data_IF_923974500596
#
_entry.id   IF_923974500596
#
_cell.length_a   1.000
_cell.length_b   1.000
_cell.length_c   1.000
_cell.angle_alpha   90.00
_cell.angle_beta   90.00
_cell.angle_gamma   90.00
#
_symmetry.space_group_name_H-M   'P 1'
#
loop_
_entity.id
_entity.type
_entity.pdbx_description
1 polymer ?
#
# COMPACT_ATOMS: atom_id res chain seq x y z
N UNK A 1 -4.93 -11.13 -13.74
CA UNK A 1 -4.68 -10.50 -12.76
C UNK A 1 -4.58 -8.76 -13.40
N UNK A 2 -4.99 -7.90 -12.72
CA UNK A 2 -5.42 -6.92 -13.00
C UNK A 2 -4.08 -5.62 -13.00
N UNK A 3 -3.45 -5.89 -14.17
CA UNK A 3 -2.42 -5.18 -14.31
C UNK A 3 -1.87 -3.91 -13.77
N UNK A 4 -2.47 -3.51 -12.44
CA UNK A 4 -2.59 -2.46 -11.85
C UNK A 4 -1.72 -2.69 -10.40
N UNK A 5 -0.57 -1.74 -10.04
CA UNK A 5 -0.23 -1.69 -8.58
C UNK A 5 -0.75 -0.43 -8.00
N UNK A 6 -1.28 -1.10 -7.33
CA UNK A 6 -2.38 -0.09 -6.55
C UNK A 6 -1.86 0.46 -4.68
N UNK A 7 -1.01 1.92 -4.97
CA UNK A 7 -0.60 2.41 -3.77
C UNK A 7 -1.76 2.95 -2.75
N UNK A 8 -1.60 2.66 -1.74
CA UNK A 8 -2.19 3.54 -0.76
C UNK A 8 -1.18 4.48 0.50
N UNK A 9 -1.69 5.57 0.81
CA UNK A 9 -0.51 6.37 1.23
C UNK A 9 -1.44 7.45 2.31
N UNK A 10 -0.86 7.11 3.59
CA UNK A 10 -1.18 7.81 4.75
C UNK A 10 -0.15 9.00 4.97
N UNK A 11 1.14 8.53 5.03
CA UNK A 11 2.11 9.76 4.71
C UNK A 11 2.50 9.79 3.79
N UNK A 12 2.96 11.22 3.33
CA UNK A 12 4.44 11.61 2.14
C UNK A 12 5.72 10.75 2.10
N UNK A 13 5.93 9.94 1.20
CA UNK A 13 7.44 9.66 1.80
C UNK A 13 7.75 9.12 0.61
N UNK A 14 9.21 8.52 0.01
CA UNK A 14 9.43 7.94 -1.34
C UNK A 14 9.09 8.44 -2.71
N UNK A 15 8.63 8.30 -3.27
CA UNK A 15 8.35 8.38 -4.77
C UNK A 15 7.37 9.39 -5.05
N UNK A 16 6.66 9.52 -4.12
CA UNK A 16 5.37 10.92 -3.84
C UNK A 16 6.08 11.73 -3.37
N UNK A 17 7.04 11.89 -2.41
CA UNK A 17 7.82 13.28 -2.10
C UNK A 17 8.45 13.41 -3.06
N UNK A 18 9.32 12.73 -4.15
CA UNK A 18 10.32 13.45 -4.49
C UNK A 18 9.33 13.55 -6.27
N UNK A 19 8.45 12.91 -5.93
CA UNK A 19 7.66 13.56 -7.49
C UNK A 19 6.59 15.04 -7.70
N UNK A 20 6.25 15.28 -5.93
CA UNK A 20 4.92 15.50 -5.91
C UNK A 20 5.84 17.17 -4.87
N UNK A 21 6.97 16.90 -4.68
CA UNK A 21 7.87 17.86 -4.05
C UNK A 21 7.40 18.18 -2.66
N UNK A 22 6.92 17.13 -2.25
CA UNK A 22 5.72 17.41 -0.79
C UNK A 22 7.09 16.70 0.57
N UNK A 23 7.32 17.42 1.26
CA UNK A 23 7.91 16.85 2.56
C UNK A 23 7.86 15.39 2.86
N UNK A 24 8.88 14.44 3.20
CA UNK A 24 8.55 13.19 3.59
C UNK A 24 8.62 13.52 5.16
N UNK A 25 7.01 12.81 5.15
CA UNK A 25 6.61 13.02 7.23
C UNK A 25 5.52 13.50 6.61
N UNK A 26 5.08 14.31 5.97
CA UNK A 26 3.73 15.33 5.57
C UNK A 26 2.39 14.24 6.13
N UNK A 27 1.88 13.91 7.05
CA UNK A 27 0.67 13.20 7.17
C UNK A 27 -0.32 14.02 6.53
N UNK A 28 -1.39 13.17 5.84
CA UNK A 28 -2.39 13.30 4.96
C UNK A 28 -3.76 13.50 5.96
N UNK A 29 -4.80 14.66 5.43
CA UNK A 29 -5.67 15.01 6.27
C UNK A 29 -6.17 13.35 6.07
N UNK A 30 -6.30 13.29 5.03
CA UNK A 30 -7.21 11.69 4.46
C UNK A 30 -5.89 10.93 3.25
N UNK A 31 -6.45 9.71 3.63
CA UNK A 31 -5.07 8.97 2.78
C UNK A 31 -5.50 8.59 1.26
N UNK A 32 -4.46 8.69 0.56
CA UNK A 32 -4.40 9.36 -0.60
C UNK A 32 -4.34 7.45 -1.74
N UNK A 33 -4.82 7.53 -2.84
CA UNK A 33 -4.53 6.45 -3.84
C UNK A 33 -4.10 6.40 -5.07
N UNK A 34 -2.97 5.41 -5.58
CA UNK A 34 -2.25 6.40 -6.95
C UNK A 34 -2.55 4.73 -7.24
N UNK A 35 -2.64 4.75 -8.89
CA UNK A 35 -2.29 3.62 -9.80
C UNK A 35 -1.42 3.26 -10.48
N UNK A 36 -0.54 2.59 -10.37
CA UNK A 36 0.82 2.52 -10.86
C UNK A 36 0.32 1.41 -12.42
N UNK A 37 0.97 1.62 -13.92
CA UNK A 37 0.25 0.24 -14.49
C UNK A 37 1.56 -0.44 -14.41
N UNK A 38 1.72 -1.83 -14.31
CA UNK A 38 2.27 -3.43 -13.91
C UNK A 38 3.18 -3.44 -15.04
N UNK A 39 4.58 -3.16 -15.39
CA UNK A 39 5.40 -3.28 -16.48
C UNK A 39 6.80 -2.72 -16.27
N UNK A 40 7.69 -4.16 -16.09
CA UNK A 40 8.99 -3.72 -15.36
C UNK A 40 9.72 -2.87 -16.61
N UNK A 41 9.29 -2.95 -17.48
CA UNK A 41 9.84 -2.56 -19.05
C UNK A 41 9.95 -0.77 -19.20
N UNK A 42 8.86 -0.22 -18.78
CA UNK A 42 8.38 0.98 -18.51
C UNK A 42 8.68 1.52 -17.06
N UNK A 43 9.19 0.94 -16.17
CA UNK A 43 9.49 1.26 -14.91
C UNK A 43 8.22 1.52 -13.90
N UNK A 44 6.85 0.76 -14.08
CA UNK A 44 5.62 0.63 -13.17
C UNK A 44 5.27 2.26 -13.00
N UNK A 45 5.22 2.94 -14.23
CA UNK A 45 4.33 3.99 -14.78
C UNK A 45 3.08 4.79 -13.87
N UNK A 46 3.32 5.64 -13.05
CA UNK A 46 2.08 5.94 -12.23
C UNK A 46 0.91 6.74 -13.47
N UNK A 47 0.00 6.05 -13.05
CA UNK A 47 -1.18 6.77 -13.94
C UNK A 47 -2.28 6.95 -13.01
N UNK A 48 -3.42 7.35 -14.06
CA UNK A 48 -5.02 7.82 -13.33
C UNK A 48 -5.52 6.68 -13.60
N UNK A 49 -6.94 6.58 -12.90
CA UNK A 49 -8.16 5.49 -13.20
C UNK A 49 -8.62 5.60 -14.76
N UNK A 50 -8.70 6.93 -15.44
CA UNK A 50 -8.93 7.26 -16.55
C UNK A 50 -8.07 6.53 -17.84
N UNK A 51 -6.78 7.14 -17.48
CA UNK A 51 -5.64 6.03 -18.36
C UNK A 51 -5.69 4.73 -18.34
N UNK A 52 -6.35 4.31 -17.04
CA UNK A 52 -6.48 2.67 -16.71
C UNK A 52 -7.92 1.83 -17.72
N UNK A 53 -8.84 2.91 -17.28
CA UNK A 53 -10.10 2.62 -18.32
C UNK A 53 -9.87 2.17 -19.42
N UNK A 54 -9.02 3.62 -20.48
CA UNK A 54 -9.13 3.86 -21.91
C UNK A 54 -8.03 2.88 -22.23
N UNK A 55 -7.35 2.51 -21.83
CA UNK A 55 -6.30 1.37 -21.70
C UNK A 55 -7.17 0.06 -21.72
N UNK A 56 -8.53 -0.71 -21.43
CA UNK A 56 -9.05 -1.19 -21.00
C UNK A 56 -8.14 -2.09 -20.09
N UNK A 57 -7.48 -1.99 -19.03
CA UNK A 57 -7.12 -3.05 -18.05
C UNK A 57 -7.75 -3.15 -17.08
N UNK A 58 -8.81 -2.37 -16.17
CA UNK A 58 -9.91 -2.84 -15.55
C UNK A 58 -11.03 -1.75 -16.10
N UNK A 59 -12.45 -2.14 -15.68
CA UNK A 59 -13.51 -1.31 -15.73
C UNK A 59 -13.53 -0.18 -14.65
N UNK A 60 -14.22 0.64 -14.91
CA UNK A 60 -15.03 1.72 -13.72
C UNK A 60 -15.47 1.25 -12.41
N UNK A 61 -16.36 0.15 -12.58
CA UNK A 61 -17.00 -1.00 -11.37
C UNK A 61 -15.96 -1.72 -10.52
N UNK A 62 -14.86 -1.84 -11.85
CA UNK A 62 -13.81 -2.50 -11.08
C UNK A 62 -12.98 -1.70 -10.50
N UNK A 63 -12.75 -0.26 -10.88
CA UNK A 63 -11.50 0.76 -9.87
C UNK A 63 -12.37 0.68 -8.81
N UNK A 64 -13.99 0.83 -8.85
CA UNK A 64 -14.36 1.47 -7.70
C UNK A 64 -14.66 0.40 -6.55
N UNK A 65 -14.44 -0.76 -7.38
CA UNK A 65 -14.45 -2.06 -5.88
C UNK A 65 -13.17 -2.20 -5.47
N UNK A 66 -11.98 -2.15 -6.26
CA UNK A 66 -10.49 -1.99 -5.93
C UNK A 66 -10.03 -0.87 -4.67
N UNK A 67 -10.70 0.65 -5.17
CA UNK A 67 -10.84 1.79 -4.13
C UNK A 67 -11.08 1.40 -2.55
N UNK A 68 -11.79 0.52 -2.90
CA UNK A 68 -13.23 0.35 -1.71
C UNK A 68 -12.53 -0.72 -0.90
N UNK A 69 -12.11 -1.76 -1.37
CA UNK A 69 -11.09 -2.58 -0.73
C UNK A 69 -10.00 -2.47 -0.10
N UNK A 70 -8.77 -1.58 -1.44
CA UNK A 70 -7.73 -1.17 -0.97
C UNK A 70 -7.84 -0.12 0.52
N UNK A 71 -9.31 0.74 0.94
CA UNK A 71 -9.55 1.93 1.79
C UNK A 71 -9.56 0.93 3.15
N UNK A 72 -10.59 0.01 2.73
CA UNK A 72 -10.85 -1.33 3.55
C UNK A 72 -9.44 -1.76 4.49
N UNK A 73 -8.29 -2.40 3.32
CA UNK A 73 -7.19 -2.72 3.55
C UNK A 73 -6.86 -1.96 4.87
N UNK A 74 -6.21 -0.50 4.37
CA UNK A 74 -6.02 0.50 5.13
C UNK A 74 -6.33 0.74 6.31
N UNK A 75 -7.46 0.57 6.35
CA UNK A 75 -7.93 1.07 8.16
C UNK A 75 -7.31 -0.03 9.01
N UNK A 76 -7.83 -1.31 8.42
CA UNK A 76 -7.44 -2.79 9.18
C UNK A 76 -5.74 -2.47 9.78
N UNK A 77 -4.94 -2.43 8.38
CA UNK A 77 -3.25 -2.32 8.68
C UNK A 77 -2.69 -1.49 9.41
N UNK A 78 -3.61 -0.42 9.43
CA UNK A 78 -2.94 0.82 10.23
C UNK A 78 -3.55 0.67 11.72
N UNK A 79 -4.87 -0.24 12.16
CA UNK A 79 -5.12 -0.10 13.18
C UNK A 79 -4.34 -1.40 13.77
N UNK A 80 -4.12 -2.83 13.19
CA UNK A 80 -2.79 -3.43 13.72
C UNK A 80 -1.52 -3.03 13.89
N UNK A 81 -1.19 -2.28 13.02
CA UNK A 81 0.08 -1.57 13.31
C UNK A 81 0.03 -0.76 14.29
N UNK A 82 -0.50 0.15 14.49
CA UNK A 82 -0.47 1.07 15.89
C UNK A 82 -0.17 0.35 17.01
N UNK A 83 -1.54 -0.86 17.16
CA UNK A 83 -1.63 -1.75 18.22
C UNK A 83 0.20 -1.84 18.23
N UNK A 84 1.12 -2.39 17.31
CA UNK A 84 2.39 -2.82 17.75
C UNK A 84 3.61 -1.87 17.60
N UNK A 85 2.62 -0.44 17.80
CA UNK A 85 3.75 0.57 18.20
C UNK A 85 4.51 1.17 16.83
N UNK A 86 3.96 0.84 15.49
CA UNK A 86 4.11 0.78 14.33
C UNK A 86 3.61 1.84 13.15
N UNK A 87 3.85 2.88 12.55
CA UNK A 87 2.93 3.61 11.44
C UNK A 87 3.27 3.22 10.61
N UNK A 88 1.82 2.87 9.65
CA UNK A 88 1.86 2.50 8.31
C UNK A 88 2.02 3.73 7.48
N UNK A 89 2.69 4.08 6.81
CA UNK A 89 2.87 4.82 5.96
C UNK A 89 2.73 5.16 4.67
N UNK A 90 2.85 4.05 3.54
CA UNK A 90 1.85 3.57 2.55
C UNK A 90 2.14 2.12 2.03
N UNK A 91 1.67 1.33 1.69
CA UNK A 91 1.82 0.27 1.06
C UNK A 91 0.99 -0.33 -0.40
N UNK A 92 1.42 -0.99 -1.17
CA UNK A 92 0.90 -1.53 -2.24
C UNK A 92 -0.05 -2.85 -2.42
N UNK A 93 -0.27 -3.02 -3.02
CA UNK A 93 -1.47 -3.91 -3.08
C UNK A 93 -1.39 -4.33 -5.31
N UNK A 94 -2.00 -5.72 -5.30
CA UNK A 94 -2.29 -6.03 -6.45
C UNK A 94 -3.90 -6.83 -6.25
N UNK A 95 -4.64 -6.57 -7.64
CA UNK A 95 -6.12 -7.58 -7.53
C UNK A 95 -5.37 -8.05 -8.56
N UNK A 96 -6.46 -9.95 -7.89
CA UNK A 96 -6.69 -10.59 -9.19
C UNK A 96 -8.41 -10.29 -9.69
N UNK A 97 -8.66 -10.76 -11.18
CA UNK A 97 -9.83 -11.46 -11.18
C UNK A 97 -10.40 -13.23 -11.61
N UNK A 98 -11.28 -13.55 -10.87
CA UNK A 98 -11.51 -14.78 -11.19
C UNK A 98 -12.24 -15.26 -12.43
N UNK A 99 -12.37 -16.07 -12.36
CA UNK A 99 -13.18 -16.45 -14.25
C UNK A 99 -14.70 -15.67 -14.20
N UNK A 100 -15.10 -15.52 -12.81
CA UNK A 100 -16.55 -14.59 -12.93
C UNK A 100 -16.09 -13.32 -13.45
N UNK A 101 -15.63 -13.08 -12.93
CA UNK A 101 -15.02 -11.50 -13.26
C UNK A 101 -14.99 -11.00 -11.42
N UNK A 102 -14.92 -11.56 -10.57
CA UNK A 102 -15.39 -11.16 -9.23
C UNK A 102 -13.47 -11.03 -9.60
N UNK A 103 -13.57 -9.26 -8.65
CA UNK A 103 -12.45 -8.81 -7.98
C UNK A 103 -11.56 -9.08 -6.76
N UNK A 104 -10.51 -9.85 -6.52
CA UNK A 104 -9.61 -10.66 -4.98
C UNK A 104 -8.70 -9.66 -4.97
N UNK A 105 -7.81 -9.42 -3.68
CA UNK A 105 -6.68 -9.08 -3.30
C UNK A 105 -6.05 -10.66 -3.52
N UNK A 106 -4.84 -10.27 -4.38
CA UNK A 106 -3.96 -11.31 -4.81
C UNK A 106 -2.84 -10.85 -4.31
N UNK A 107 -2.82 -10.02 -3.61
CA UNK A 107 -0.99 -9.64 -3.06
C UNK A 107 -0.98 -10.74 -1.59
N UNK A 108 0.64 -10.06 -1.21
CA UNK A 108 1.36 -10.49 0.15
C UNK A 108 1.09 -9.07 0.81
N UNK A 109 0.62 -9.72 1.73
CA UNK A 109 1.16 -7.88 2.81
C UNK A 109 2.07 -8.52 3.60
N UNK A 110 3.37 -8.00 3.47
CA UNK A 110 4.86 -8.10 4.41
C UNK A 110 5.33 -6.53 3.98
N UNK A 111 6.44 -6.41 5.15
CA UNK A 111 7.18 -5.26 5.45
C UNK A 111 8.07 -5.04 3.66
N UNK A 112 8.05 -5.91 2.59
CA UNK A 112 8.41 -5.47 1.31
C UNK A 112 7.51 -4.76 0.60
N UNK A 113 6.27 -4.84 0.79
CA UNK A 113 5.21 -3.94 0.50
C UNK A 113 4.41 -2.65 1.27
N UNK A 114 5.25 -2.89 2.58
CA UNK A 114 4.84 -1.97 3.12
C UNK A 114 6.09 -0.89 3.60
N UNK A 115 5.48 -0.09 3.69
CA UNK A 115 6.60 1.04 4.80
C UNK A 115 6.21 1.76 5.38
N UNK A 116 6.65 1.01 6.72
CA UNK A 116 6.80 0.89 8.35
C UNK A 116 7.54 1.71 8.69
N UNK A 117 7.01 2.72 10.16
CA UNK A 117 7.96 3.48 10.96
C UNK A 117 7.99 2.99 12.51
N UNK A 118 8.97 2.91 12.60
CA UNK A 118 8.79 2.84 14.15
C UNK A 118 7.92 4.96 15.24
N UNK A 119 6.44 4.50 15.43
CA UNK A 119 5.92 5.07 15.88
C UNK A 119 6.49 6.65 17.23
N UNK A 120 7.56 6.16 17.53
CA UNK A 120 8.03 6.83 18.45
C UNK A 120 9.10 7.83 18.45
N UNK A 121 10.13 6.97 17.33
CA UNK A 121 11.34 7.72 16.68
C UNK A 121 11.17 7.64 15.20
N UNK A 122 10.04 7.52 15.06
CA UNK A 122 9.74 8.08 13.31
C UNK A 122 11.02 6.87 12.12
N UNK A 123 11.69 6.27 12.58
CA UNK A 123 12.74 5.77 11.97
C UNK A 123 12.02 4.80 11.23
N UNK A 124 12.17 4.21 9.94
CA UNK A 124 11.59 3.71 9.04
C UNK A 124 12.33 2.24 9.20
N UNK A 125 11.66 0.86 9.55
CA UNK A 125 11.40 -0.21 9.83
C UNK A 125 11.37 -1.25 8.25
N UNK A 126 13.01 -1.02 8.12
CA UNK A 126 13.17 -1.81 6.77
C UNK A 126 13.23 -3.56 7.91
N UNK A 127 12.89 -4.27 6.50
CA UNK A 127 12.85 -5.88 6.67
C UNK A 127 14.01 -6.84 7.78
N UNK A 128 15.32 -5.94 7.44
CA UNK A 128 15.88 -6.27 8.28
C UNK A 128 15.64 -5.98 10.00
N UNK A 129 15.06 -4.79 9.95
CA UNK A 129 14.39 -4.08 11.55
C UNK A 129 12.99 -5.04 11.73
N UNK A 130 12.31 -5.39 10.90
CA UNK A 130 11.22 -5.76 11.50
C UNK A 130 11.07 -6.56 11.75
N UNK A 131 12.27 -8.07 11.32
CA UNK A 131 12.20 -9.48 11.66
C UNK A 131 12.63 -9.23 12.96
N UNK A 132 13.48 -8.03 13.10
CA UNK A 132 13.96 -8.30 14.89
C UNK A 132 13.14 -7.98 15.95
N UNK A 133 12.22 -7.10 15.13
CA UNK A 133 11.20 -6.79 16.18
C UNK A 133 9.89 -7.35 16.43
N UNK A 134 9.81 -8.33 15.09
CA UNK A 134 8.79 -9.41 15.88
C UNK A 134 9.00 -10.67 16.34
N UNK A 135 10.37 -10.92 16.50
CA UNK A 135 11.24 -12.17 17.14
C UNK A 135 10.70 -11.66 18.54
N UNK A 136 11.22 -10.05 19.38
CA UNK A 136 10.81 -9.05 20.25
C UNK A 136 8.92 -9.38 20.64
N UNK A 137 8.55 -9.25 19.93
CA UNK A 137 6.89 -8.41 20.04
C UNK A 137 6.25 -9.96 20.20
N UNK A 138 6.53 -11.28 19.70
CA UNK A 138 6.25 -12.81 19.81
C UNK A 138 6.63 -13.16 21.58
N UNK A 139 7.45 -12.81 22.17
CA UNK A 139 8.46 -12.77 23.21
C UNK A 139 6.97 -12.19 24.32
N UNK A 140 6.26 -11.05 23.42
CA UNK A 140 5.67 -10.15 24.79
C UNK A 140 4.06 -10.68 24.36
N UNK A 141 4.13 -11.09 23.56
CA UNK A 141 2.20 -11.78 22.87
C UNK A 141 2.12 -12.56 24.22
N UNK A 142 1.25 -12.82 24.88
CA UNK A 142 0.44 -14.22 25.75
C UNK A 142 0.52 -14.99 24.86
N UNK A 143 0.74 -16.26 25.15
CA UNK A 143 -0.15 -18.08 24.18
C UNK A 143 -0.99 -18.19 23.99
#
# INVERSE_FOLDING_TARGET
>A
MVTLEVIVRNIAAGSFSKRYGVEEGFVFEAPTIEFSYKNDELGDSLMDEYHAIAMKLATKEEIETIKKYAFGVNEQLKAFWAECGVTLVDFKLEFGRLSDGTIVLADEISPDTCRLWDSKTGRNLTKTVFVGILAELKMLMPK
#
